data_IF_619852043025
#
_entry.id   IF_619852043025
#
_cell.length_a   1.000
_cell.length_b   1.000
_cell.length_c   1.000
_cell.angle_alpha   90.00
_cell.angle_beta   90.00
_cell.angle_gamma   90.00
#
_symmetry.space_group_name_H-M   'P 1'
#
loop_
_entity.id
_entity.type
_entity.pdbx_description
1 polymer ?
#
# COMPACT_ATOMS: atom_id res chain seq x y z
N UNK A 1 -0.76 -23.02 -12.33
CA UNK A 1 0.16 -22.59 -11.07
C UNK A 1 -0.27 -21.51 -10.09
N UNK A 2 0.79 -21.79 -8.54
CA UNK A 2 0.38 -20.82 -7.47
C UNK A 2 0.29 -19.47 -8.38
N UNK A 3 -0.12 -18.72 -7.87
CA UNK A 3 -0.37 -17.36 -8.43
C UNK A 3 -1.34 -17.18 -10.02
N UNK A 4 -1.92 -18.14 -10.43
CA UNK A 4 -2.23 -17.69 -12.00
C UNK A 4 -3.83 -17.56 -11.72
N UNK A 5 -4.67 -17.38 -10.59
CA UNK A 5 -5.82 -16.85 -10.40
C UNK A 5 -5.94 -15.65 -10.64
N UNK A 6 -6.87 -14.82 -11.53
CA UNK A 6 -7.63 -13.27 -11.70
C UNK A 6 -7.72 -12.66 -10.45
N UNK A 7 -8.78 -13.53 -9.72
CA UNK A 7 -9.07 -13.12 -8.14
C UNK A 7 -10.00 -14.14 -7.50
N UNK A 8 -10.39 -13.80 -6.44
CA UNK A 8 -11.46 -14.28 -5.61
C UNK A 8 -12.86 -13.49 -5.42
N UNK A 9 -13.87 -14.08 -5.54
CA UNK A 9 -15.16 -13.52 -5.16
C UNK A 9 -15.71 -13.72 -3.98
N UNK A 10 -15.81 -12.95 -3.05
CA UNK A 10 -16.34 -13.19 -1.87
C UNK A 10 -17.81 -12.40 -1.07
N UNK A 11 -18.59 -14.08 -0.87
CA UNK A 11 -19.81 -13.23 0.14
C UNK A 11 -19.66 -13.49 1.33
N UNK A 12 -19.91 -12.27 2.46
CA UNK A 12 -19.63 -12.03 3.66
C UNK A 12 -20.60 -11.39 4.51
N UNK A 13 -21.13 -12.27 5.02
CA UNK A 13 -22.48 -11.51 6.05
C UNK A 13 -21.95 -11.27 7.50
N UNK A 14 -21.89 -10.06 7.86
CA UNK A 14 -22.05 -9.87 9.07
C UNK A 14 -22.63 -9.89 10.16
N UNK A 15 -22.93 -10.74 11.41
CA UNK A 15 -23.98 -10.79 12.23
C UNK A 15 -24.33 -10.24 13.43
N UNK A 16 -24.82 -9.89 14.36
CA UNK A 16 -25.05 -9.50 15.22
C UNK A 16 -24.61 -7.27 15.24
N UNK A 17 -24.78 -6.83 13.76
CA UNK A 17 -24.79 -5.97 13.59
C UNK A 17 -25.93 -4.82 14.41
N UNK A 18 -25.35 -3.84 15.53
CA UNK A 18 -26.40 -2.80 15.64
C UNK A 18 -27.09 -1.93 14.52
N UNK A 19 -27.88 -1.21 14.99
CA UNK A 19 -28.95 -0.25 13.86
C UNK A 19 -27.72 0.63 13.35
N UNK A 20 -26.58 1.18 14.60
CA UNK A 20 -26.05 2.49 14.62
C UNK A 20 -24.56 1.88 13.80
N UNK A 21 -23.91 1.18 13.90
CA UNK A 21 -23.13 -0.02 13.34
C UNK A 21 -23.02 -0.30 11.88
N UNK A 22 -25.00 -0.70 11.47
CA UNK A 22 -25.23 -0.60 10.27
C UNK A 22 -24.55 0.70 9.84
N UNK A 23 -25.53 1.93 10.14
CA UNK A 23 -25.10 2.92 9.12
C UNK A 23 -23.77 3.55 8.98
N UNK A 24 -22.31 2.85 9.90
CA UNK A 24 -21.34 3.12 9.60
C UNK A 24 -20.93 2.30 8.75
N UNK A 25 -21.13 1.29 8.53
CA UNK A 25 -20.52 0.46 7.55
C UNK A 25 -21.01 0.54 6.58
N UNK A 26 -22.40 0.95 6.32
CA UNK A 26 -23.12 1.44 4.85
C UNK A 26 -22.40 2.40 4.81
N UNK A 27 -21.63 3.95 5.60
CA UNK A 27 -21.12 4.61 4.97
C UNK A 27 -19.56 4.30 5.07
N UNK A 28 -19.10 3.17 5.67
CA UNK A 28 -17.67 2.67 4.84
C UNK A 28 -17.61 2.25 3.88
N UNK A 29 -18.53 1.80 3.82
CA UNK A 29 -18.83 1.01 1.86
C UNK A 29 -18.73 2.13 0.58
N UNK A 30 -19.95 3.34 1.25
CA UNK A 30 -19.49 4.46 0.25
C UNK A 30 -17.96 4.57 -0.18
N UNK A 31 -17.67 4.94 0.98
CA UNK A 31 -16.26 5.34 1.09
C UNK A 31 -15.14 4.46 0.35
N UNK A 32 -15.42 2.97 0.94
CA UNK A 32 -14.48 2.06 0.34
C UNK A 32 -14.82 2.64 -1.51
N UNK A 33 -16.06 2.07 -2.03
CA UNK A 33 -16.24 2.10 -3.40
C UNK A 33 -15.20 3.35 -3.62
N UNK A 34 -15.74 4.62 -3.59
CA UNK A 34 -15.16 5.40 -3.73
C UNK A 34 -13.79 6.02 -4.14
N UNK A 35 -12.71 5.12 -2.87
CA UNK A 35 -11.55 5.78 -2.49
C UNK A 35 -10.45 4.16 -2.94
N UNK A 36 -11.31 3.39 -2.57
CA UNK A 36 -10.86 2.09 -2.83
C UNK A 36 -10.24 1.82 -1.03
N UNK A 37 -9.44 0.82 -0.92
CA UNK A 37 -8.34 0.37 0.36
C UNK A 37 -6.79 -0.08 0.40
N UNK A 38 -6.50 0.61 1.50
CA UNK A 38 -4.90 0.36 1.47
C UNK A 38 -4.48 -1.11 1.44
N UNK A 39 -4.14 -1.68 0.22
CA UNK A 39 -3.83 -3.40 0.10
C UNK A 39 -2.45 -3.44 0.66
N UNK A 40 -3.02 -3.83 2.75
CA UNK A 40 -1.75 -4.77 3.54
C UNK A 40 -2.02 -6.21 3.23
N UNK A 41 -0.84 -6.36 3.64
CA UNK A 41 -0.65 -7.81 3.99
C UNK A 41 -1.30 -8.33 5.08
N UNK A 42 -2.67 -8.89 5.12
CA UNK A 42 -3.36 -9.58 6.49
C UNK A 42 -2.19 -10.52 7.26
N UNK A 43 -3.11 -10.16 8.24
CA UNK A 43 -2.04 -11.07 9.90
C UNK A 43 -1.44 -12.66 9.33
N UNK A 44 -2.24 -13.04 8.63
CA UNK A 44 -2.36 -14.82 8.34
C UNK A 44 -0.75 -15.10 7.81
N UNK A 45 -0.03 -13.02 6.68
CA UNK A 45 1.30 -13.31 5.89
C UNK A 45 2.27 -13.92 7.31
N UNK A 46 2.24 -13.25 8.48
CA UNK A 46 3.35 -13.42 9.25
C UNK A 46 3.53 -14.59 10.17
N UNK A 47 2.33 -15.49 10.13
CA UNK A 47 2.17 -17.14 10.55
C UNK A 47 1.02 -16.75 12.23
N UNK A 48 0.87 -17.77 12.74
CA UNK A 48 0.19 -17.46 14.24
C UNK A 48 0.59 -16.52 15.36
N UNK A 49 1.91 -16.79 15.77
CA UNK A 49 2.35 -15.10 15.92
C UNK A 49 3.29 -14.01 15.68
N UNK A 50 2.85 -14.11 14.53
CA UNK A 50 3.14 -12.33 13.55
C UNK A 50 4.25 -12.66 13.25
N UNK A 51 5.83 -13.51 14.11
CA UNK A 51 6.56 -13.20 14.23
C UNK A 51 7.54 -13.91 12.84
N UNK A 52 6.82 -14.54 11.65
CA UNK A 52 7.58 -15.06 10.60
C UNK A 52 8.52 -13.50 9.60
N UNK A 53 8.19 -12.44 9.62
CA UNK A 53 9.22 -11.22 9.57
C UNK A 53 10.70 -11.59 9.91
N UNK A 54 10.41 -12.10 11.21
CA UNK A 54 11.66 -11.51 11.89
C UNK A 54 12.25 -12.86 11.55
N UNK A 55 12.08 -13.83 11.74
CA UNK A 55 12.31 -15.33 10.67
C UNK A 55 13.26 -14.79 9.35
N UNK A 56 12.84 -14.49 8.77
CA UNK A 56 12.95 -14.01 7.53
C UNK A 56 13.94 -13.03 7.63
N UNK A 57 14.09 -12.09 8.20
CA UNK A 57 14.94 -10.89 8.94
C UNK A 57 16.36 -11.69 9.11
N UNK A 58 16.08 -12.50 10.21
CA UNK A 58 17.71 -13.64 10.64
C UNK A 58 18.10 -14.48 9.46
N UNK A 59 17.44 -14.75 8.37
CA UNK A 59 17.77 -15.34 7.19
C UNK A 59 18.71 -14.83 6.25
N UNK A 60 18.39 -13.36 6.13
CA UNK A 60 19.02 -12.60 5.28
C UNK A 60 20.25 -11.82 6.07
N UNK A 61 20.48 -12.21 7.28
CA UNK A 61 21.43 -11.78 8.27
C UNK A 61 22.74 -13.15 8.09
N UNK A 62 22.34 -14.61 7.45
CA UNK A 62 22.64 -15.66 7.39
C UNK A 62 22.73 -16.77 8.20
N UNK A 63 21.44 -16.39 9.06
CA UNK A 63 20.51 -17.88 9.77
C UNK A 63 20.45 -19.11 8.45
N UNK A 64 21.38 -19.85 8.22
CA UNK A 64 21.25 -21.59 7.40
C UNK A 64 19.92 -22.04 7.86
N UNK A 65 18.70 -22.01 6.34
CA UNK A 65 17.81 -22.86 6.70
C UNK A 65 18.15 -23.82 5.34
N UNK A 66 17.89 -24.91 5.88
CA UNK A 66 17.59 -26.16 4.42
C UNK A 66 16.44 -26.39 3.78
N UNK A 67 15.42 -25.67 4.51
CA UNK A 67 14.13 -25.56 3.70
C UNK A 67 13.68 -24.32 2.72
N UNK A 68 14.31 -24.39 1.01
CA UNK A 68 14.50 -23.63 0.39
C UNK A 68 12.90 -23.57 0.37
N UNK A 69 12.01 -23.98 0.08
CA UNK A 69 10.06 -23.14 0.34
C UNK A 69 10.14 -22.67 1.75
N UNK A 70 10.46 -22.85 2.73
CA UNK A 70 10.10 -22.26 3.89
C UNK A 70 10.90 -21.19 3.60
N UNK A 71 12.18 -20.95 3.53
CA UNK A 71 13.56 -19.83 3.48
C UNK A 71 12.51 -18.56 2.49
N UNK A 72 12.20 -19.01 1.38
CA UNK A 72 11.48 -18.10 0.36
C UNK A 72 10.32 -17.97 1.05
N UNK A 73 9.35 -18.39 1.44
CA UNK A 73 7.88 -17.84 2.72
C UNK A 73 8.44 -16.82 3.26
N UNK A 74 9.53 -16.88 4.42
CA UNK A 74 10.05 -16.00 5.37
C UNK A 74 10.55 -14.88 4.67
N UNK A 75 11.71 -15.15 3.83
CA UNK A 75 11.61 -13.97 3.03
C UNK A 75 10.64 -12.93 2.85
N UNK A 76 9.35 -13.51 2.04
CA UNK A 76 8.91 -13.05 1.41
C UNK A 76 7.91 -12.38 3.02
N UNK A 77 7.75 -12.94 3.31
CA UNK A 77 6.94 -12.20 4.61
C UNK A 77 7.49 -10.82 5.58
N UNK A 78 9.28 -10.79 5.07
CA UNK A 78 9.79 -9.58 5.51
C UNK A 78 9.88 -8.97 4.74
N UNK A 79 9.83 -8.96 3.41
CA UNK A 79 9.37 -8.27 2.37
C UNK A 79 7.92 -7.41 2.66
N UNK A 80 7.08 -8.46 2.99
CA UNK A 80 5.53 -7.98 3.50
C UNK A 80 5.31 -7.23 4.10
N UNK A 81 5.80 -7.19 5.45
CA UNK A 81 6.50 -6.29 6.21
C UNK A 81 7.04 -5.16 6.33
N UNK A 82 7.91 -4.87 5.35
CA UNK A 82 8.61 -3.73 4.48
C UNK A 82 7.37 -2.70 4.02
N UNK A 83 6.78 -3.71 3.10
CA UNK A 83 5.88 -3.01 2.44
C UNK A 83 4.96 -2.67 3.08
N UNK A 84 4.35 -3.19 4.52
CA UNK A 84 3.38 -2.91 4.95
C UNK A 84 3.44 -1.04 5.71
N UNK A 85 4.95 -1.26 6.01
CA UNK A 85 5.47 0.10 6.69
C UNK A 85 5.51 0.95 5.85
N UNK A 86 6.06 0.72 4.65
CA UNK A 86 5.58 1.65 3.75
C UNK A 86 4.74 2.61 3.11
N UNK A 87 3.54 1.69 3.24
CA UNK A 87 1.91 2.03 3.38
C UNK A 87 1.49 2.39 4.36
N UNK A 88 1.47 1.65 5.34
CA UNK A 88 1.40 2.49 6.24
C UNK A 88 1.92 4.12 6.53
N UNK A 89 3.01 4.53 6.36
CA UNK A 89 4.07 6.08 6.07
C UNK A 89 3.04 6.91 4.44
N UNK A 90 2.63 6.00 3.77
CA UNK A 90 2.23 5.91 2.59
C UNK A 90 0.81 6.85 3.21
N UNK A 91 -0.53 6.27 3.87
CA UNK A 91 -1.52 6.69 4.54
C UNK A 91 -1.13 7.92 5.06
N UNK A 92 -0.54 7.79 6.15
CA UNK A 92 -0.15 8.36 7.23
C UNK A 92 0.12 10.36 6.29
N UNK A 93 1.20 10.05 5.46
CA UNK A 93 1.39 11.25 4.32
C UNK A 93 -0.11 11.60 4.16
N UNK A 94 -1.02 10.50 3.22
CA UNK A 94 -2.13 11.42 2.78
C UNK A 94 -3.24 12.02 3.76
N UNK A 95 -3.11 11.17 5.17
CA UNK A 95 -3.93 12.56 6.41
C UNK A 95 -3.27 13.19 6.34
N UNK A 96 -2.01 13.02 6.62
CA UNK A 96 -1.71 14.79 6.91
C UNK A 96 -1.38 16.00 5.82
N UNK A 97 -1.35 15.00 4.80
CA UNK A 97 -2.09 16.11 3.15
C UNK A 97 -2.96 16.73 3.35
N UNK A 98 -4.27 16.29 3.98
CA UNK A 98 -5.90 16.26 3.99
C UNK A 98 -5.95 17.62 5.45
N UNK A 99 -5.07 17.38 6.63
CA UNK A 99 -5.37 17.79 7.54
C UNK A 99 -4.45 19.16 8.40
N UNK A 100 -2.81 19.32 7.78
CA UNK A 100 -2.19 20.10 7.84
C UNK A 100 -1.97 21.51 7.15
N UNK A 101 -1.80 22.36 7.16
CA UNK A 101 -1.33 23.50 6.12
C UNK A 101 0.13 22.82 5.47
N UNK A 102 0.15 23.47 4.51
CA UNK A 102 1.70 23.21 3.80
C UNK A 102 2.63 23.25 3.90
N UNK A 103 2.90 24.34 4.87
CA UNK A 103 4.15 24.70 5.50
C UNK A 103 4.28 23.62 7.00
N UNK A 104 3.13 23.46 7.35
CA UNK A 104 3.61 22.21 8.40
C UNK A 104 3.93 20.90 7.77
N UNK A 105 3.19 20.68 6.55
CA UNK A 105 3.55 19.43 6.09
C UNK A 105 4.90 19.52 5.10
N UNK A 106 5.36 20.57 4.84
CA UNK A 106 6.87 20.40 4.30
C UNK A 106 7.75 20.36 5.87
N UNK A 107 7.75 21.31 6.95
CA UNK A 107 8.46 20.64 8.09
C UNK A 107 8.15 19.32 8.30
N UNK A 108 7.04 18.48 9.01
CA UNK A 108 7.09 17.37 9.07
C UNK A 108 7.73 16.42 8.02
N UNK A 109 7.60 16.40 6.42
CA UNK A 109 8.42 15.11 5.89
C UNK A 109 9.76 16.05 5.34
N UNK A 110 9.93 16.76 5.89
CA UNK A 110 11.48 17.56 4.80
C UNK A 110 10.84 17.92 3.72
N UNK A 111 10.09 17.84 3.18
CA UNK A 111 9.86 18.46 1.69
C UNK A 111 9.98 19.66 1.45
N UNK A 112 9.99 19.86 -0.08
CA UNK A 112 10.06 21.62 -0.50
C UNK A 112 8.28 21.97 -0.22
N UNK A 113 8.11 23.56 -0.04
CA UNK A 113 7.20 24.18 -0.27
C UNK A 113 6.02 23.83 -1.52
N UNK A 114 7.16 23.73 -2.73
CA UNK A 114 6.08 23.39 -3.82
C UNK A 114 5.68 21.64 -4.13
N UNK A 115 6.06 20.91 -3.30
CA UNK A 115 6.10 19.30 -3.19
C UNK A 115 4.80 19.24 -2.22
N UNK A 116 4.75 20.13 -1.21
CA UNK A 116 3.49 20.45 0.01
C UNK A 116 2.59 20.77 -0.68
N UNK A 117 2.54 21.73 -1.89
CA UNK A 117 1.43 21.98 -2.87
C UNK A 117 1.08 21.37 -3.54
N UNK A 118 2.07 20.58 -4.31
CA UNK A 118 1.28 19.29 -5.42
C UNK A 118 0.68 18.18 -4.66
N UNK A 119 1.09 18.02 -3.41
CA UNK A 119 0.40 16.86 -2.13
C UNK A 119 -0.89 17.07 -2.33
N UNK A 120 -1.30 18.82 -1.40
CA UNK A 120 -2.36 19.06 -0.82
C UNK A 120 -3.14 19.19 -1.99
N UNK A 121 -2.91 19.47 -3.41
CA UNK A 121 -3.58 19.57 -4.49
C UNK A 121 -4.48 18.64 -4.97
N UNK A 122 -3.57 17.58 -5.09
CA UNK A 122 -5.07 16.15 -5.13
C UNK A 122 -6.20 16.27 -4.41
N UNK A 123 -6.89 15.72 -5.14
CA UNK A 123 -8.47 15.38 -4.59
C UNK A 123 -8.45 14.15 -3.81
N UNK A 124 -8.26 12.89 -4.50
CA UNK A 124 -8.06 11.90 -3.49
C UNK A 124 -7.22 11.73 -2.71
N UNK A 125 -7.82 10.77 -1.92
CA UNK A 125 -7.29 10.34 -0.80
C UNK A 125 -5.86 9.90 -0.71
N UNK A 126 -5.38 9.16 -1.33
CA UNK A 126 -3.93 8.58 -1.74
C UNK A 126 -3.73 9.52 -2.58
N UNK A 127 -2.43 9.77 -1.74
CA UNK A 127 -1.35 10.84 -3.13
C UNK A 127 -0.12 9.98 -3.28
N UNK A 128 -0.46 10.52 -4.23
CA UNK A 128 0.58 10.28 -5.68
C UNK A 128 2.27 10.72 -5.41
N UNK A 129 3.62 10.34 -5.93
CA UNK A 129 4.49 11.23 -5.44
C UNK A 129 5.35 11.20 -6.82
N UNK A 130 5.91 12.58 -7.43
CA UNK A 130 6.57 12.27 -8.22
C UNK A 130 8.13 11.44 -8.60
N UNK A 131 8.04 11.06 -8.96
CA UNK A 131 9.39 9.73 -8.93
C UNK A 131 8.87 8.45 -8.43
N UNK A 132 7.97 8.11 -7.97
CA UNK A 132 7.27 6.73 -7.25
C UNK A 132 7.27 5.96 -8.53
N UNK A 133 6.98 4.64 -8.37
CA UNK A 133 7.19 3.38 -9.18
C UNK A 133 5.44 3.12 -9.34
N UNK A 134 5.03 3.26 -10.31
CA UNK A 134 3.36 3.30 -10.81
C UNK A 134 3.21 1.93 -12.01
N UNK A 135 2.48 1.26 -11.63
CA UNK A 135 1.92 -0.12 -12.35
C UNK A 135 0.79 0.28 -13.00
N UNK A 136 0.58 -0.26 -14.32
CA UNK A 136 -0.36 -0.33 -15.19
C UNK A 136 -1.56 -1.53 -14.47
N UNK A 137 -3.10 -1.29 -14.16
CA UNK A 137 -3.87 -2.06 -13.28
C UNK A 137 -4.99 -2.80 -14.34
N UNK A 138 -4.96 -4.30 -14.34
CA UNK A 138 -4.76 -5.33 -13.39
C UNK A 138 -3.27 -5.79 -14.00
N UNK A 139 -2.76 -5.21 -15.00
CA UNK A 139 -2.11 -6.07 -15.42
C UNK A 139 -1.57 -4.94 -16.25
N UNK A 140 0.39 -5.23 -16.04
CA UNK A 140 1.10 -4.50 -16.74
C UNK A 140 2.56 -4.06 -16.84
N UNK A 141 2.96 -3.13 -16.75
CA UNK A 141 4.94 -2.74 -16.97
C UNK A 141 4.30 -1.36 -15.63
N UNK A 142 5.71 -2.04 -14.75
CA UNK A 142 5.62 -0.74 -14.17
C UNK A 142 6.92 0.34 -14.52
N UNK A 143 6.39 1.69 -14.11
CA UNK A 143 6.87 2.97 -14.59
C UNK A 143 6.86 3.57 -13.64
N UNK A 144 7.86 5.13 -14.00
CA UNK A 144 7.76 6.19 -13.06
C UNK A 144 7.65 6.98 -13.29
N UNK A 145 6.25 7.63 -12.31
CA UNK A 145 6.04 9.15 -12.43
C UNK A 145 6.67 10.54 -12.74
N UNK A 146 6.62 10.39 -14.16
CA UNK A 146 7.67 11.45 -14.68
C UNK A 146 6.62 13.18 -14.76
N UNK A 147 5.31 12.34 -15.34
CA UNK A 147 4.39 13.57 -14.96
C UNK A 147 3.35 13.06 -13.80
N UNK A 148 3.41 13.53 -13.05
CA UNK A 148 2.11 13.48 -11.69
C UNK A 148 0.62 14.18 -12.05
N UNK A 149 0.97 15.23 -13.16
CA UNK A 149 -0.58 16.19 -13.56
C UNK A 149 -1.48 14.74 -14.41
N UNK A 150 -0.63 14.06 -15.07
CA UNK A 150 -1.28 13.00 -16.43
C UNK A 150 -1.62 12.22 -15.56
N UNK A 151 -0.81 11.47 -14.45
CA UNK A 151 -0.68 10.15 -14.14
C UNK A 151 -2.12 9.91 -12.57
N UNK A 152 -1.94 11.08 -12.64
CA UNK A 152 -3.41 11.27 -11.15
C UNK A 152 -4.29 11.53 -11.85
N UNK A 153 -4.79 11.67 -12.85
CA UNK A 153 -6.03 11.55 -13.56
C UNK A 153 -6.64 9.69 -14.03
N UNK A 154 -5.56 8.97 -14.57
CA UNK A 154 -5.05 7.46 -14.98
C UNK A 154 -5.38 6.87 -13.68
N UNK A 155 -4.81 7.54 -12.31
CA UNK A 155 -4.79 6.43 -11.02
C UNK A 155 -6.49 6.91 -10.39
N UNK A 156 -6.98 8.40 -10.80
CA UNK A 156 -8.76 8.17 -10.25
C UNK A 156 -9.45 7.38 -11.47
N UNK A 157 -9.40 7.15 -12.47
CA UNK A 157 -10.04 5.82 -13.32
C UNK A 157 -9.46 4.73 -13.25
N UNK A 158 -8.48 4.04 -12.11
CA UNK A 158 -8.01 2.85 -11.67
C UNK A 158 -7.69 2.17 -12.82
N UNK A 159 -6.94 3.09 -13.86
CA UNK A 159 -6.17 2.00 -14.72
C UNK A 159 -4.60 1.92 -14.38
N UNK A 160 -4.35 2.38 -13.15
CA UNK A 160 -2.84 2.55 -12.63
C UNK A 160 -2.91 2.29 -10.66
N UNK A 161 -1.91 1.94 -10.79
CA UNK A 161 -1.90 1.84 -9.01
C UNK A 161 0.00 2.24 -8.76
N UNK A 162 0.02 2.64 -7.60
CA UNK A 162 1.35 3.00 -6.54
C UNK A 162 1.65 1.68 -6.16
N UNK A 163 2.63 1.09 -6.69
CA UNK A 163 3.26 -0.48 -6.87
C UNK A 163 4.23 -0.14 -5.20
N UNK A 164 4.29 0.76 -4.43
CA UNK A 164 5.28 0.49 -3.32
C UNK A 164 6.53 -0.09 -3.40
N UNK A 165 7.37 0.07 -4.73
CA UNK A 165 8.70 -0.53 -4.75
C UNK A 165 9.78 -0.49 -3.32
N UNK A 166 9.85 -1.42 -3.44
CA UNK A 166 11.15 -2.12 -1.78
C UNK A 166 12.44 -1.92 -2.36
N UNK A 167 13.70 -1.05 -2.08
CA UNK A 167 14.71 -0.62 -3.36
C UNK A 167 15.25 -2.33 -2.68
N UNK A 168 16.31 -2.66 -3.18
CA UNK A 168 16.95 -3.49 -3.94
C UNK A 168 17.87 -3.71 -5.21
N UNK A 169 19.30 -4.52 -5.24
CA UNK A 169 19.59 -5.18 -6.79
C UNK A 169 18.62 -5.38 -7.76
N UNK A 170 17.63 -5.75 -7.86
CA UNK A 170 16.73 -6.35 -8.33
C UNK A 170 15.63 -5.55 -8.65
N UNK A 171 15.36 -3.93 -8.03
CA UNK A 171 14.46 -2.84 -8.01
C UNK A 171 14.65 -2.45 -9.84
N UNK A 172 13.43 -2.37 -9.89
CA UNK A 172 12.47 -2.03 -11.15
C UNK A 172 13.08 -1.31 -12.12
#
# INVERSE_FOLDING_TARGET
RIGHLKGNSFFIRLKKVLPSDALKLEQALINLDKQGFANYFGYQRFGKFGDNYKEGLEILRGKKMKNVKMKEFLISAFQSELFNRYLSKRVELSHFANDFTEKELAQIYSISKEEAKELKKQEQFFKLLKGEVLGHYPFGKCFLCEDLSAELERFKARDISAMGLLIGAKAY
#
